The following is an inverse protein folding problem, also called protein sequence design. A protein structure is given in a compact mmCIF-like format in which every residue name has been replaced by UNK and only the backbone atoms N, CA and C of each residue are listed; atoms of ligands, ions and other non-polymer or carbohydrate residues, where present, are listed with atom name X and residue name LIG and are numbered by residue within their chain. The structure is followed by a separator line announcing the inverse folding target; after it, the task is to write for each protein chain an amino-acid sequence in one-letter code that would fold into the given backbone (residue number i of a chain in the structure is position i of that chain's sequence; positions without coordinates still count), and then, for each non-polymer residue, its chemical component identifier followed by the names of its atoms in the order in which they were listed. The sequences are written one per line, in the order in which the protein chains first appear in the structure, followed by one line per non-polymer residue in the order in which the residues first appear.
data_IF_768220964805
#
_entry.id   IF_768220964805
#
_cell.length_a   1.000
_cell.length_b   1.000
_cell.length_c   1.000
_cell.angle_alpha   90.00
_cell.angle_beta   90.00
_cell.angle_gamma   90.00
#
_symmetry.space_group_name_H-M   'P 1'
#
loop_
_entity.id
_entity.type
_entity.pdbx_description
1 polymer ?
#
# COMPACT_ATOMS: atom_id res chain seq x y z
N UNK A 1 17.30 4.50 -8.28
CA UNK A 1 17.63 3.25 -9.61
C UNK A 1 17.02 4.71 -10.67
N UNK A 2 17.87 4.57 -12.35
CA UNK A 2 17.39 5.28 -13.31
C UNK A 2 16.56 4.31 -13.91
N UNK A 3 15.77 4.84 -14.17
CA UNK A 3 14.34 3.62 -14.76
C UNK A 3 13.86 3.57 -16.33
N UNK A 4 13.47 2.75 -16.91
CA UNK A 4 12.99 2.56 -18.42
C UNK A 4 12.88 4.16 -18.53
N UNK A 5 11.30 4.49 -17.71
CA UNK A 5 11.13 5.61 -17.83
C UNK A 5 11.51 7.42 -18.35
N UNK A 6 13.07 7.11 -17.47
CA UNK A 6 13.51 8.43 -17.72
C UNK A 6 14.51 8.84 -19.07
N UNK A 7 14.02 7.87 -19.48
CA UNK A 7 15.00 7.81 -20.70
C UNK A 7 14.18 9.33 -22.05
N UNK A 8 13.03 9.00 -21.45
CA UNK A 8 11.93 9.70 -22.41
C UNK A 8 12.30 11.80 -21.90
N UNK A 9 12.35 12.08 -20.82
CA UNK A 9 13.07 13.28 -20.86
C UNK A 9 14.18 13.19 -19.40
N UNK A 10 15.35 13.23 -19.48
CA UNK A 10 16.81 13.03 -18.51
C UNK A 10 16.48 14.40 -17.77
N UNK A 11 16.71 15.27 -18.53
CA UNK A 11 16.82 17.04 -17.87
C UNK A 11 15.30 17.30 -16.74
N UNK A 12 14.16 17.04 -17.41
CA UNK A 12 13.34 17.15 -16.68
C UNK A 12 13.19 16.20 -15.34
N UNK A 13 13.80 14.86 -15.42
CA UNK A 13 13.78 14.01 -14.28
C UNK A 13 15.14 14.62 -13.56
N UNK A 14 15.82 14.77 -13.71
CA UNK A 14 17.22 15.76 -13.15
C UNK A 14 17.16 16.57 -12.27
N UNK A 15 15.94 17.91 -13.02
CA UNK A 15 15.32 18.68 -12.26
C UNK A 15 14.45 18.65 -10.84
N UNK A 16 13.44 17.60 -11.33
CA UNK A 16 12.96 16.74 -10.26
C UNK A 16 13.43 16.66 -8.99
N UNK A 17 14.70 15.73 -9.13
CA UNK A 17 15.55 15.13 -8.10
C UNK A 17 16.17 16.12 -7.38
N UNK A 18 16.25 16.84 -7.97
CA UNK A 18 17.44 18.51 -7.24
C UNK A 18 16.33 18.96 -6.61
N UNK A 19 15.07 19.47 -6.80
CA UNK A 19 14.71 20.04 -6.30
C UNK A 19 14.00 19.14 -4.62
N UNK A 20 13.71 18.53 -5.10
CA UNK A 20 13.42 17.01 -3.76
C UNK A 20 14.70 16.94 -2.63
N UNK A 21 15.79 16.32 -3.20
CA UNK A 21 16.70 16.32 -2.78
C UNK A 21 17.16 17.43 -2.00
N UNK A 22 16.88 19.00 -2.77
CA UNK A 22 17.79 20.44 -1.83
C UNK A 22 16.29 20.37 -0.76
N UNK A 23 14.74 20.23 -0.83
CA UNK A 23 14.12 20.28 -0.10
C UNK A 23 14.79 19.13 1.24
N UNK A 24 14.11 18.15 0.82
CA UNK A 24 15.12 17.28 2.05
C UNK A 24 16.23 17.75 2.94
N UNK A 25 17.29 18.14 2.17
CA UNK A 25 18.47 18.08 2.43
C UNK A 25 18.55 19.53 3.56
N UNK A 26 17.45 20.64 3.40
CA UNK A 26 16.62 21.52 4.39
C UNK A 26 15.89 21.24 5.67
N UNK A 27 15.30 20.27 5.36
CA UNK A 27 14.25 19.63 6.59
C UNK A 27 15.34 18.92 7.31
N UNK A 28 16.29 18.47 7.16
CA UNK A 28 17.27 17.57 7.71
C UNK A 28 18.77 18.34 8.16
N UNK A 29 18.40 19.72 7.66
CA UNK A 29 19.98 20.32 7.95
C UNK A 29 21.10 19.99 7.57
N UNK A 30 21.48 19.36 6.44
CA UNK A 30 22.48 18.19 6.07
C UNK A 30 22.94 18.99 4.75
N UNK A 31 24.63 19.24 4.58
CA UNK A 31 25.25 20.38 3.69
C UNK A 31 26.00 19.33 2.55
N UNK A 32 26.11 17.80 3.36
CA UNK A 32 26.70 16.42 2.43
C UNK A 32 25.45 16.07 1.97
N UNK A 33 26.06 15.25 0.75
CA UNK A 33 25.02 14.44 -0.51
C UNK A 33 25.87 13.64 -0.75
N UNK A 34 25.28 12.12 -0.67
CA UNK A 34 26.09 10.88 -1.60
C UNK A 34 25.24 11.04 -2.79
N UNK A 35 25.72 10.64 -3.81
CA UNK A 35 24.82 10.13 -5.20
C UNK A 35 25.51 8.76 -5.26
N UNK A 36 24.73 7.82 -4.74
CA UNK A 36 25.11 6.04 -4.78
C UNK A 36 24.09 4.75 -5.83
N UNK A 37 25.02 5.46 -7.40
CA UNK A 37 24.36 4.25 -7.91
C UNK A 37 24.08 3.27 -7.41
N UNK A 38 22.47 2.94 -7.12
CA UNK A 38 21.63 1.63 -6.84
C UNK A 38 20.66 1.17 -7.58
N UNK A 39 21.34 0.08 -8.61
CA UNK A 39 20.28 -0.62 -9.56
C UNK A 39 19.29 -1.48 -9.08
N UNK A 40 19.65 -1.96 -7.73
CA UNK A 40 18.45 -2.84 -7.60
C UNK A 40 17.01 -2.05 -6.35
N UNK A 41 16.66 -0.82 -6.49
CA UNK A 41 15.55 0.00 -6.35
C UNK A 41 14.32 -0.58 -7.53
N UNK A 42 15.07 -0.51 -8.48
CA UNK A 42 13.58 -0.99 -9.61
C UNK A 42 14.37 -2.10 -10.23
N UNK A 43 13.07 -2.82 -10.82
CA UNK A 43 13.12 -3.70 -11.89
C UNK A 43 13.10 -3.50 -13.46
N UNK A 44 12.69 -2.25 -13.69
CA UNK A 44 13.02 -2.15 -14.97
C UNK A 44 13.75 -0.65 -15.46
N UNK A 45 14.88 -0.77 -15.60
CA UNK A 45 15.80 -0.20 -15.30
C UNK A 45 16.61 0.50 -16.91
N UNK A 46 16.74 1.48 -16.42
CA UNK A 46 17.57 2.42 -18.40
C UNK A 46 18.57 1.99 -18.58
N UNK A 47 18.98 2.54 -19.74
CA UNK A 47 20.20 2.08 -20.57
C UNK A 47 21.50 2.83 -19.91
N UNK A 48 22.51 1.80 -19.60
CA UNK A 48 23.83 2.30 -18.35
C UNK A 48 24.40 4.29 -19.08
N UNK A 49 23.74 4.03 -20.30
CA UNK A 49 24.72 5.43 -20.98
C UNK A 49 23.60 6.26 -20.55
N UNK A 50 21.75 6.16 -20.62
CA UNK A 50 21.43 7.26 -20.03
C UNK A 50 21.46 7.45 -18.56
N UNK A 51 21.67 6.31 -17.86
CA UNK A 51 21.85 6.18 -16.26
C UNK A 51 22.87 7.37 -16.11
N UNK A 52 24.03 6.48 -16.68
CA UNK A 52 25.32 7.76 -16.03
C UNK A 52 25.04 9.01 -16.50
N UNK A 53 24.56 9.46 -17.60
CA UNK A 53 24.19 11.06 -18.38
C UNK A 53 23.29 11.93 -17.14
N UNK A 54 22.41 10.82 -16.69
CA UNK A 54 21.60 11.25 -15.45
C UNK A 54 22.17 11.39 -13.86
N UNK A 55 22.73 10.51 -13.99
CA UNK A 55 23.60 11.19 -12.39
C UNK A 55 24.50 12.27 -12.90
N UNK A 56 25.61 12.05 -13.89
CA UNK A 56 26.12 13.64 -13.92
C UNK A 56 25.35 14.69 -14.38
N UNK A 57 24.39 14.71 -15.12
CA UNK A 57 23.79 15.94 -14.82
C UNK A 57 23.32 16.23 -13.42
N UNK A 58 22.45 15.69 -12.75
CA UNK A 58 22.23 16.11 -10.91
C UNK A 58 23.50 16.32 -10.50
N UNK A 59 24.55 15.65 -10.55
CA UNK A 59 25.44 16.29 -10.13
C UNK A 59 26.12 17.78 -10.27
N UNK A 60 26.12 17.96 -11.66
CA UNK A 60 26.36 19.27 -12.70
C UNK A 60 25.34 20.68 -11.79
N UNK A 61 24.26 20.11 -12.26
CA UNK A 61 23.27 21.02 -11.32
C UNK A 61 23.08 21.79 -9.78
N UNK A 62 23.10 20.47 -9.05
CA UNK A 62 23.81 20.66 -7.89
C UNK A 62 25.00 21.23 -7.36
N UNK A 63 26.12 20.90 -7.86
CA UNK A 63 26.72 21.59 -7.92
C UNK A 63 26.81 23.27 -8.12
N UNK A 64 25.97 23.86 -8.86
CA UNK A 64 25.43 24.92 -9.49
C UNK A 64 24.79 25.97 -8.57
N UNK A 65 23.85 25.05 -7.95
CA UNK A 65 22.61 25.55 -7.40
C UNK A 65 22.97 25.99 -6.31
N UNK A 66 24.03 25.53 -4.80
CA UNK A 66 24.38 24.98 -3.56
C UNK A 66 25.62 24.80 -3.32
N UNK A 67 26.63 25.27 -2.08
CA UNK A 67 27.73 24.65 -1.48
C UNK A 67 27.54 23.37 -0.97
N UNK A 68 26.86 22.83 -1.16
CA UNK A 68 26.89 21.08 -1.21
C UNK A 68 27.92 20.67 -1.86
N UNK A 69 28.37 19.89 0.02
CA UNK A 69 29.55 18.54 -0.37
C UNK A 69 28.86 17.47 -1.14
N UNK A 70 28.89 17.19 -2.19
CA UNK A 70 28.73 16.09 -3.03
C UNK A 70 29.86 15.31 -3.31
N UNK A 71 29.47 13.40 -2.95
CA UNK A 71 30.54 12.49 -2.86
C UNK A 71 29.22 11.54 -4.03
N UNK A 72 30.17 11.22 -5.05
CA UNK A 72 29.97 10.53 -6.10
C UNK A 72 30.58 8.62 -5.95
N UNK A 73 29.93 7.64 -6.03
CA UNK A 73 30.65 6.59 -5.97
C UNK A 73 30.07 6.17 -7.79
N UNK A 74 31.25 5.16 -7.93
CA UNK A 74 31.34 5.23 -9.36
C UNK A 74 30.40 3.96 -10.49
N UNK A 75 29.86 4.46 -11.40
CA UNK A 75 28.62 3.74 -11.83
C UNK A 75 29.22 2.45 -12.42
N UNK A 76 28.69 1.09 -12.37
CA UNK A 76 28.88 -0.12 -12.67
C UNK A 76 30.01 -1.17 -12.20
N UNK A 77 30.21 -0.73 -10.88
CA UNK A 77 31.13 -1.53 -10.36
C UNK A 77 30.19 -2.24 -8.97
N UNK A 78 30.40 -3.56 -8.36
CA UNK A 78 30.28 -4.19 -7.44
C UNK A 78 30.61 -3.00 -6.33
N UNK A 79 30.47 -2.82 -5.06
CA UNK A 79 31.14 -2.01 -4.62
C UNK A 79 30.66 -2.53 -2.72
N UNK A 80 31.90 -2.98 -1.80
CA UNK A 80 31.54 -2.68 -0.39
C UNK A 80 31.41 -1.25 -0.09
N UNK A 81 30.20 -0.89 1.05
CA UNK A 81 30.26 0.21 2.24
C UNK A 81 29.18 -0.33 2.97
N UNK A 82 29.39 0.99 4.15
CA UNK A 82 28.78 1.00 5.13
C UNK A 82 28.55 2.12 5.42
N UNK A 83 26.39 2.00 5.76
CA UNK A 83 26.10 3.02 6.28
C UNK A 83 25.42 3.23 7.92
N UNK A 84 25.28 4.32 8.18
CA UNK A 84 24.84 4.28 9.92
C UNK A 84 23.85 5.07 9.64
N UNK A 85 22.75 4.33 9.93
CA UNK A 85 21.29 5.72 9.98
C UNK A 85 21.17 6.39 11.07
N UNK A 86 20.80 7.54 10.89
CA UNK A 86 20.80 8.23 12.63
C UNK A 86 19.25 7.74 13.06
N UNK A 87 18.01 6.68 12.10
CA UNK A 87 17.06 6.29 12.98
C UNK A 87 15.67 7.59 13.53
N UNK A 88 16.39 8.47 13.45
CA UNK A 88 14.71 9.98 12.81
C UNK A 88 13.87 9.11 12.27
N UNK A 89 12.53 10.47 12.20
CA UNK A 89 11.57 9.70 11.78
C UNK A 89 11.46 10.59 9.72
N UNK A 90 12.87 11.42 9.69
CA UNK A 90 12.96 11.59 8.44
C UNK A 90 14.56 11.16 7.72
N UNK A 91 14.71 10.21 8.79
CA UNK A 91 16.21 9.67 8.29
C UNK A 91 15.71 8.53 7.05
N UNK A 92 14.75 7.80 6.75
CA UNK A 92 14.60 7.18 5.61
C UNK A 92 13.35 7.01 4.87
N UNK A 93 13.49 7.56 3.98
CA UNK A 93 12.86 8.26 3.05
C UNK A 93 12.57 7.61 1.00
N UNK A 94 12.06 7.37 0.52
CA UNK A 94 11.83 6.81 -0.45
C UNK A 94 11.22 7.63 -1.64
N UNK A 95 11.25 8.42 -2.50
CA UNK A 95 10.69 8.59 -3.70
C UNK A 95 10.83 8.22 -5.36
N UNK A 96 9.71 8.50 -5.99
CA UNK A 96 9.72 8.01 -7.39
C UNK A 96 9.36 9.10 -8.39
N UNK A 97 9.93 9.24 -9.05
CA UNK A 97 10.49 10.57 -9.87
C UNK A 97 9.81 10.28 -11.48
N UNK A 98 8.62 10.89 -11.86
CA UNK A 98 8.42 10.27 -13.28
C UNK A 98 8.76 11.55 -14.51
N UNK A 99 9.85 11.72 -15.41
CA UNK A 99 9.04 13.01 -16.43
C UNK A 99 8.04 13.39 -16.75
N UNK A 100 7.92 14.06 -16.58
CA UNK A 100 6.51 15.66 -17.69
C UNK A 100 5.51 15.82 -16.42
N UNK A 101 6.03 15.60 -14.99
CA UNK A 101 4.82 16.47 -14.15
C UNK A 101 5.98 16.92 -13.20
N UNK A 102 5.49 18.39 -13.72
CA UNK A 102 5.34 19.38 -12.62
C UNK A 102 5.03 18.73 -11.29
N UNK A 103 5.52 18.95 -10.08
CA UNK A 103 4.66 17.83 -8.76
C UNK A 103 3.87 18.81 -8.37
N UNK A 104 2.85 18.49 -8.25
CA UNK A 104 2.15 18.25 -6.97
C UNK A 104 1.35 16.85 -7.31
N UNK A 105 1.82 15.98 -7.24
CA UNK A 105 1.09 14.41 -6.27
C UNK A 105 2.29 13.20 -6.37
N UNK A 106 2.85 13.59 -5.22
CA UNK A 106 3.64 12.71 -4.21
C UNK A 106 2.40 12.31 -3.30
N UNK A 107 1.80 11.40 -3.87
CA UNK A 107 0.76 10.23 -3.29
C UNK A 107 -0.12 9.32 -4.24
N UNK A 108 0.86 9.51 -5.32
CA UNK A 108 -0.30 8.30 -6.67
C UNK A 108 0.99 6.99 -7.20
N UNK A 109 1.92 6.65 -6.80
CA UNK A 109 2.14 5.44 -6.80
C UNK A 109 1.19 4.26 -6.95
N UNK A 110 0.62 4.36 -8.10
CA UNK A 110 -0.71 3.50 -8.79
C UNK A 110 -1.78 3.45 -7.74
N UNK A 111 -2.67 4.55 -7.31
CA UNK A 111 -4.09 5.12 -7.03
C UNK A 111 -4.23 4.56 -8.29
N UNK A 112 -5.02 3.34 -8.43
CA UNK A 112 -5.83 2.34 -9.81
C UNK A 112 -7.25 3.11 -9.78
N UNK A 113 -7.60 3.79 -10.96
CA UNK A 113 -8.66 4.25 -11.04
C UNK A 113 -9.89 3.81 -10.46
N UNK A 114 -9.69 2.17 -9.66
CA UNK A 114 -10.67 2.54 -9.31
C UNK A 114 -10.52 2.91 -7.12
N UNK A 115 -9.54 3.43 -6.66
CA UNK A 115 -9.42 3.85 -5.46
C UNK A 115 -9.92 5.75 -5.70
N UNK A 116 -9.66 6.38 -6.85
CA UNK A 116 -9.62 7.47 -7.13
C UNK A 116 -11.49 7.42 -7.34
N UNK A 117 -12.50 6.46 -8.07
CA UNK A 117 -13.78 6.24 -8.19
C UNK A 117 -14.31 5.89 -7.08
N UNK A 118 -14.16 5.30 -5.76
CA UNK A 118 -14.61 5.22 -4.59
C UNK A 118 -14.29 6.59 -4.17
N UNK A 119 -13.35 6.90 -3.85
CA UNK A 119 -13.24 8.66 -3.47
C UNK A 119 -14.27 9.62 -3.99
N UNK A 120 -14.65 9.73 -4.92
CA UNK A 120 -15.85 10.46 -5.82
C UNK A 120 -17.56 10.22 -5.70
N UNK A 121 -17.22 8.70 -4.55
CA UNK A 121 -18.56 7.51 -4.76
C UNK A 121 -19.56 8.27 -3.54
N UNK A 122 -20.32 9.13 -4.16
CA UNK A 122 -21.63 9.82 -2.94
C UNK A 122 -22.10 8.43 -2.21
N UNK A 123 -21.79 8.31 -1.66
CA UNK A 123 -22.71 6.74 -0.37
C UNK A 123 -24.25 7.20 0.25
N UNK A 124 -24.99 6.94 -0.34
CA UNK A 124 -26.79 7.21 -0.02
C UNK A 124 -26.93 5.85 1.01
N UNK A 125 -27.47 6.78 1.76
CA UNK A 125 -28.12 5.56 3.04
C UNK A 125 -29.65 5.75 2.98
N UNK A 126 -30.03 4.42 3.43
CA UNK A 126 -31.69 4.10 3.28
C UNK A 126 -31.73 3.42 4.43
N UNK A 127 -32.79 3.44 4.92
CA UNK A 127 -33.11 2.02 6.01
C UNK A 127 -34.21 1.50 5.44
N UNK A 128 -34.44 0.15 5.55
CA UNK A 128 -35.27 -0.76 5.26
C UNK A 128 -36.15 -1.72 6.29
N UNK A 129 -37.32 -1.07 6.08
CA UNK A 129 -38.32 -1.56 7.14
C UNK A 129 -38.44 -3.46 6.77
N UNK A 130 -38.94 -4.12 7.88
CA UNK A 130 -39.14 -5.89 7.82
C UNK A 130 -40.28 -6.04 6.85
N UNK A 131 -40.80 -5.19 6.56
CA UNK A 131 -42.00 -5.33 5.49
C UNK A 131 -41.75 -4.45 4.41
N UNK A 132 -40.45 -4.16 3.96
CA UNK A 132 -40.03 -4.16 2.33
C UNK A 132 -39.93 -2.71 2.33
N UNK A 133 -40.93 -1.74 2.80
CA UNK A 133 -40.47 -0.32 2.99
C UNK A 133 -39.24 0.29 3.08
N UNK A 134 -38.84 0.87 2.21
CA UNK A 134 -37.32 1.99 1.95
C UNK A 134 -37.87 3.50 2.44
N UNK A 135 -36.77 3.77 3.51
CA UNK A 135 -37.24 5.41 3.47
C UNK A 135 -35.80 5.45 3.07
N UNK A 136 -35.58 6.79 3.11
CA UNK A 136 -34.04 7.78 3.10
C UNK A 136 -34.18 7.86 4.85
N UNK A 137 -32.58 8.29 5.11
CA UNK A 137 -32.58 8.38 6.52
C UNK A 137 -32.53 9.60 7.27
N UNK A 138 -32.73 10.66 6.31
CA UNK A 138 -33.26 11.87 6.34
C UNK A 138 -34.87 12.14 7.12
N UNK A 139 -35.79 11.43 6.30
CA UNK A 139 -36.99 11.50 6.73
C UNK A 139 -37.61 9.86 7.93
N UNK A 140 -36.47 9.24 8.36
CA UNK A 140 -36.79 8.15 9.11
C UNK A 140 -36.77 8.94 10.58
N UNK A 141 -37.72 8.49 11.56
CA UNK A 141 -37.72 8.86 13.14
C UNK A 141 -37.20 7.82 14.00
N UNK A 142 -36.13 8.28 14.83
CA UNK A 142 -35.37 7.06 15.33
C UNK A 142 -35.89 7.14 17.13
N UNK A 143 -36.50 8.50 16.85
CA UNK A 143 -36.90 7.99 18.55
C UNK A 143 -37.58 7.21 18.98
N UNK A 144 -38.21 5.98 18.48
CA UNK A 144 -38.50 4.60 18.71
C UNK A 144 -37.07 3.54 19.07
N UNK A 145 -35.92 4.13 18.20
CA UNK A 145 -35.10 2.83 18.07
C UNK A 145 -33.83 3.59 18.29
N UNK A 146 -33.56 3.81 19.09
CA UNK A 146 -31.81 3.88 19.81
C UNK A 146 -30.74 3.40 19.51
N UNK A 147 -30.79 1.94 19.39
CA UNK A 147 -30.23 0.98 19.24
C UNK A 147 -29.47 1.08 16.98
N UNK A 148 -30.54 1.39 16.47
CA UNK A 148 -30.47 1.85 14.92
C UNK A 148 -29.93 2.96 14.96
N UNK A 149 -30.34 4.24 15.72
CA UNK A 149 -29.36 5.57 15.78
C UNK A 149 -28.09 5.35 15.61
N UNK A 150 -27.61 4.35 17.04
CA UNK A 150 -26.41 4.21 17.07
C UNK A 150 -25.49 3.35 15.69
N UNK A 151 -26.19 2.21 15.57
CA UNK A 151 -25.65 1.59 14.36
C UNK A 151 -25.67 2.33 13.32
N UNK A 152 -26.28 3.51 12.82
CA UNK A 152 -26.22 4.52 11.55
C UNK A 152 -25.18 5.74 12.00
N UNK A 153 -24.70 6.17 12.89
CA UNK A 153 -24.11 7.06 13.50
C UNK A 153 -22.54 6.22 13.68
N UNK A 154 -22.68 5.17 13.59
CA UNK A 154 -21.15 4.02 13.67
C UNK A 154 -21.08 4.01 11.98
N UNK A 155 -21.99 3.62 11.82
CA UNK A 155 -21.56 3.10 10.02
C UNK A 155 -21.32 4.61 9.42
N UNK A 156 -22.19 5.74 9.58
CA UNK A 156 -21.46 7.14 8.84
C UNK A 156 -20.34 7.92 9.50
N UNK A 157 -19.81 7.44 10.45
CA UNK A 157 -18.67 8.33 10.94
C UNK A 157 -17.47 7.76 10.35
N UNK A 158 -17.51 6.37 9.69
CA UNK A 158 -15.93 5.64 8.83
C UNK A 158 -14.50 5.80 9.86
N UNK A 159 -14.71 6.20 11.26
CA UNK A 159 -13.93 5.92 11.99
C UNK A 159 -13.43 4.43 12.34
N UNK A 160 -13.01 3.66 11.68
CA UNK A 160 -12.38 2.30 11.83
C UNK A 160 -11.25 2.06 12.66
N UNK A 161 -10.84 3.40 12.92
CA UNK A 161 -9.57 3.70 13.86
C UNK A 161 -9.58 3.64 15.19
N UNK A 162 -9.38 2.12 15.54
CA UNK A 162 -9.09 1.78 16.94
C UNK A 162 -7.88 1.95 17.31
N UNK A 163 -7.34 2.70 18.36
CA UNK A 163 -6.11 2.98 18.83
C UNK A 163 -5.66 1.81 19.50
N UNK A 164 -6.51 0.71 20.27
CA UNK A 164 -6.26 0.13 20.78
C UNK A 164 -6.79 -1.71 20.26
N UNK A 165 -6.19 -2.61 20.21
CA UNK A 165 -6.02 -4.14 19.75
C UNK A 165 -7.75 -4.06 21.02
N UNK A 166 -8.26 -4.97 20.01
CA UNK A 166 -9.53 -5.60 20.63
C UNK A 166 -9.87 -6.60 21.85
N UNK A 167 -10.10 -6.18 22.84
CA UNK A 167 -10.36 -7.05 24.15
C UNK A 167 -9.88 -9.09 23.91
N UNK A 168 -11.13 -8.55 22.74
CA UNK A 168 -11.07 -10.45 22.65
C UNK A 168 -9.59 -11.34 21.97
N UNK A 169 -8.54 -10.46 21.55
CA UNK A 169 -7.58 -10.89 20.74
C UNK A 169 -6.27 -11.47 21.87
N UNK A 170 -6.53 -10.69 23.02
CA UNK A 170 -5.73 -11.00 24.26
C UNK A 170 -6.47 -12.62 24.76
N UNK A 171 -7.64 -12.66 24.95
CA UNK A 171 -8.50 -13.56 25.92
C UNK A 171 -8.25 -14.70 24.44
N UNK A 172 -8.36 -14.67 23.03
CA UNK A 172 -8.18 -15.90 22.20
C UNK A 172 -6.45 -16.79 22.36
N UNK A 173 -5.76 -15.33 22.14
CA UNK A 173 -4.53 -16.10 22.51
C UNK A 173 -4.16 -17.10 24.12
N UNK A 174 -5.04 -16.07 25.33
CA UNK A 174 -4.89 -16.79 26.39
C UNK A 174 -5.26 -18.55 26.58
N UNK A 175 -6.62 -18.38 25.64
CA UNK A 175 -7.29 -19.74 26.01
C UNK A 175 -6.42 -20.80 24.44
N UNK A 176 -5.56 -20.52 23.96
CA UNK A 176 -4.64 -20.90 22.87
C UNK A 176 -5.60 -21.62 21.57
N UNK A 177 -6.42 -20.44 21.34
CA UNK A 177 -7.48 -20.58 20.16
C UNK A 177 -6.92 -20.25 18.48
N UNK A 178 -6.34 -19.40 18.61
CA UNK A 178 -5.70 -18.23 17.49
C UNK A 178 -4.52 -17.79 18.04
N UNK A 179 -3.82 -18.00 17.43
CA UNK A 179 -2.62 -16.28 17.76
C UNK A 179 -1.70 -16.32 16.33
N UNK A 180 -1.23 -14.90 16.64
CA UNK A 180 -0.48 -14.68 14.97
C UNK A 180 0.45 -15.47 14.68
N UNK A 181 1.09 -15.88 13.68
CA UNK A 181 2.23 -16.68 12.99
C UNK A 181 3.71 -16.05 12.77
N UNK A 182 4.27 -16.02 13.89
CA UNK A 182 5.89 -14.77 13.69
C UNK A 182 6.62 -15.51 11.97
N UNK A 183 6.45 -16.42 11.92
CA UNK A 183 6.88 -17.35 10.58
C UNK A 183 6.13 -16.26 9.36
N UNK A 184 4.49 -15.71 9.36
CA UNK A 184 4.05 -15.25 8.57
C UNK A 184 3.33 -13.96 8.14
N UNK A 185 3.01 -13.81 7.32
CA UNK A 185 2.89 -11.76 6.95
C UNK A 185 1.56 -11.98 8.18
N UNK A 186 0.99 -10.85 8.37
CA UNK A 186 0.23 -9.99 8.86
C UNK A 186 -0.94 -10.52 8.06
N UNK A 187 -2.12 -11.24 9.22
CA UNK A 187 -3.76 -11.41 9.22
C UNK A 187 -3.06 -12.88 8.34
N UNK A 188 -2.42 -13.84 8.41
CA UNK A 188 -2.07 -14.88 8.84
C UNK A 188 -1.93 -15.78 9.97
N UNK A 189 -2.99 -16.30 10.75
CA UNK A 189 -3.23 -17.04 11.63
C UNK A 189 -2.64 -18.51 11.71
N UNK A 190 -1.79 -18.74 12.83
CA UNK A 190 -1.83 -20.05 13.54
C UNK A 190 -2.79 -20.27 14.83
N UNK A 191 -3.58 -21.37 14.03
CA UNK A 191 -4.49 -22.16 14.81
C UNK A 191 -4.27 -23.36 16.05
N UNK A 192 -4.81 -23.19 16.98
CA UNK A 192 -4.17 -24.76 17.64
C UNK A 192 -5.43 -25.20 18.06
N UNK A 193 -5.17 -26.56 18.18
CA UNK A 193 -5.98 -28.00 17.96
C UNK A 193 -7.38 -27.21 18.22
N UNK A 194 -7.43 -26.54 19.54
CA UNK A 194 -8.58 -26.46 19.91
C UNK A 194 -9.64 -25.41 19.05
N UNK A 195 -9.03 -24.07 18.99
CA UNK A 195 -9.45 -23.34 17.96
C UNK A 195 -9.68 -23.92 16.68
N UNK A 196 -8.93 -24.35 15.75
CA UNK A 196 -8.64 -25.49 14.83
C UNK A 196 -10.17 -26.33 14.74
N UNK A 197 -10.57 -27.26 15.81
CA UNK A 197 -12.03 -27.50 16.16
C UNK A 197 -13.06 -26.86 16.08
N UNK A 198 -12.83 -25.57 16.82
CA UNK A 198 -14.05 -25.05 17.00
C UNK A 198 -14.51 -23.98 15.57
N UNK A 199 -13.11 -23.65 14.93
CA UNK A 199 -13.40 -22.94 13.21
C UNK A 199 -13.83 -23.82 12.84
N UNK A 200 -13.84 -25.37 12.54
CA UNK A 200 -13.90 -26.44 11.84
C UNK A 200 -15.99 -26.48 12.04
N UNK A 201 -16.03 -26.30 13.07
CA UNK A 201 -17.47 -26.75 13.35
C UNK A 201 -18.28 -25.59 13.22
N UNK A 202 -17.56 -24.43 13.16
CA UNK A 202 -18.54 -23.34 12.70
C UNK A 202 -18.33 -22.96 10.80
N UNK A 203 -17.06 -23.60 10.38
CA UNK A 203 -17.37 -23.82 9.05
C UNK A 203 -17.93 -24.75 8.05
N UNK A 204 -18.31 -25.99 9.02
CA UNK A 204 -19.49 -26.67 8.77
C UNK A 204 -20.87 -26.67 8.78
N UNK A 205 -20.93 -26.09 10.09
CA UNK A 205 -22.54 -25.24 10.09
C UNK A 205 -23.01 -23.88 9.21
N UNK A 206 -22.02 -23.29 8.73
CA UNK A 206 -22.45 -21.92 7.91
C UNK A 206 -22.30 -22.91 6.78
N UNK A 207 -21.59 -23.75 5.98
CA UNK A 207 -21.26 -24.44 5.02
C UNK A 207 -22.73 -25.38 4.78
N UNK A 208 -22.85 -25.98 5.77
CA UNK A 208 -24.56 -26.41 5.99
C UNK A 208 -25.83 -25.59 5.57
N UNK A 209 -25.50 -24.23 6.29
CA UNK A 209 -26.65 -23.35 5.76
C UNK A 209 -26.79 -22.61 4.25
N UNK A 210 -25.60 -22.29 3.67
CA UNK A 210 -25.64 -21.90 2.57
C UNK A 210 -25.94 -23.30 1.48
N UNK A 211 -25.70 -24.23 1.80
CA UNK A 211 -26.15 -25.19 0.65
C UNK A 211 -27.49 -25.67 0.78
N UNK A 212 -28.21 -25.50 2.01
CA UNK A 212 -29.67 -25.30 2.28
C UNK A 212 -30.37 -24.32 1.25
N UNK A 213 -29.79 -23.39 1.16
CA UNK A 213 -29.88 -22.07 0.75
C UNK A 213 -29.76 -22.24 -1.31
N UNK A 214 -29.63 -23.60 -1.68
CA UNK A 214 -28.68 -23.73 -2.97
C UNK A 214 -27.63 -23.66 -3.50
N UNK A 215 -26.38 -22.78 -2.44
CA UNK A 215 -25.28 -22.72 -2.48
C UNK A 215 -24.78 -24.28 -3.08
N UNK A 216 -23.60 -23.99 -3.53
CA UNK A 216 -22.07 -24.91 -4.10
C UNK A 216 -20.92 -24.65 -3.89
N UNK A 217 -20.21 -25.58 -3.10
CA UNK A 217 -18.97 -25.16 -2.64
C UNK A 217 -18.18 -25.37 -3.84
N UNK A 218 -17.54 -24.30 -4.13
CA UNK A 218 -16.49 -24.42 -5.27
C UNK A 218 -14.85 -24.37 -4.45
N UNK A 219 -13.88 -24.91 -4.78
CA UNK A 219 -12.48 -24.84 -4.26
C UNK A 219 -11.93 -24.60 -5.87
N UNK A 220 -11.28 -23.44 -5.41
CA UNK A 220 -10.56 -22.40 -6.34
C UNK A 220 -9.24 -22.23 -6.02
N UNK A 221 -8.19 -22.00 -7.01
CA UNK A 221 -6.82 -21.86 -6.71
C UNK A 221 -6.57 -20.72 -6.06
N UNK A 222 -5.52 -20.85 -5.17
CA UNK A 222 -4.83 -19.52 -4.46
C UNK A 222 -4.13 -18.46 -4.99
N UNK A 223 -3.60 -18.92 -5.94
CA UNK A 223 -2.39 -18.25 -7.37
C UNK A 223 -3.21 -18.32 -8.49
N UNK A 224 -2.98 -16.81 -8.91
CA UNK A 224 -3.77 -16.48 -10.09
C UNK A 224 -2.97 -15.64 -11.02
N UNK A 225 -3.00 -16.11 -12.45
CA UNK A 225 -1.95 -15.14 -13.41
C UNK A 225 -2.67 -13.72 -13.35
N UNK A 226 -1.63 -13.07 -13.03
CA UNK A 226 -1.52 -11.66 -12.95
C UNK A 226 -1.91 -11.15 -14.54
N UNK A 227 -2.10 -11.52 -15.66
CA UNK A 227 -2.21 -11.54 -17.13
C UNK A 227 -3.84 -11.68 -17.63
N UNK A 228 -4.46 -11.99 -16.82
CA UNK A 228 -5.70 -12.25 -16.80
C UNK A 228 -6.62 -10.99 -16.56
N UNK A 229 -7.21 -10.84 -17.99
CA UNK A 229 -7.80 -9.96 -18.24
C UNK A 229 -9.03 -9.42 -17.03
N UNK A 230 -9.44 -10.23 -16.51
CA UNK A 230 -10.61 -9.70 -15.15
C UNK A 230 -10.13 -9.41 -14.12
N UNK A 231 -9.03 -10.42 -14.13
CA UNK A 231 -8.50 -10.39 -12.62
C UNK A 231 -7.77 -9.03 -12.16
N UNK A 232 -6.65 -8.55 -13.64
CA UNK A 232 -5.83 -7.42 -13.65
C UNK A 232 -6.75 -6.53 -12.91
N UNK A 233 -7.83 -6.14 -13.14
CA UNK A 233 -8.63 -4.86 -12.38
C UNK A 233 -9.01 -5.03 -11.54
N UNK A 234 -9.40 -6.26 -10.87
CA UNK A 234 -9.10 -6.78 -9.43
C UNK A 234 -8.69 -6.47 -8.57
N UNK A 235 -7.20 -7.19 -8.87
CA UNK A 235 -5.95 -7.20 -8.42
C UNK A 235 -5.05 -5.28 -8.69
N UNK A 236 -5.38 -4.80 -9.54
CA UNK A 236 -5.46 -3.10 -9.02
C UNK A 236 -6.25 -2.07 -8.47
N UNK A 237 -7.25 -2.87 -7.93
CA UNK A 237 -8.03 -2.54 -7.02
C UNK A 237 -7.52 -2.54 -5.40
N UNK A 238 -7.09 -3.75 -5.06
CA UNK A 238 -6.51 -3.77 -3.65
C UNK A 238 -4.75 -4.33 -4.07
N UNK A 239 -4.29 -3.48 -4.39
CA UNK A 239 -2.88 -3.68 -4.67
C UNK A 239 -2.08 -4.26 -3.55
N UNK A 240 -1.94 -3.56 -2.48
CA UNK A 240 -1.33 -4.00 -1.28
C UNK A 240 -1.77 -5.24 -0.22
N UNK A 241 -2.47 -6.06 -0.75
CA UNK A 241 -3.17 -7.13 -0.30
C UNK A 241 -2.40 -8.12 -1.17
N UNK A 242 -1.22 -8.26 -2.30
CA UNK A 242 -1.34 -9.47 -2.82
C UNK A 242 -0.13 -9.82 -2.75
N UNK A 243 0.48 -11.14 -2.58
CA UNK A 243 1.79 -11.99 -3.07
C UNK A 243 1.94 -11.43 -4.68
N UNK A 244 3.30 -11.13 -5.15
CA UNK A 244 3.22 -11.37 -7.09
C UNK A 244 5.11 -12.52 -6.84
N UNK A 245 4.63 -13.56 -7.10
CA UNK A 245 5.15 -14.81 -7.12
C UNK A 245 6.01 -14.51 -8.43
N UNK A 246 6.96 -13.74 -8.40
CA UNK A 246 8.01 -13.81 -9.67
C UNK A 246 8.36 -15.64 -10.42
N UNK A 247 7.80 -16.18 -11.46
CA UNK A 247 8.67 -17.78 -11.68
C UNK A 247 9.56 -17.15 -12.72
N UNK A 248 11.02 -17.82 -12.12
CA UNK A 248 12.35 -17.55 -13.22
C UNK A 248 11.89 -18.36 -14.32
N UNK A 249 11.40 -17.62 -15.37
CA UNK A 249 11.45 -17.97 -16.81
C UNK A 249 11.52 -16.44 -17.96
#
# INVERSE_FOLDING_TARGET
AAEKGDEADVDSVANQVIEEVLSLADQVGTGHLVIYPYAHLSSTLSSPRVAVRLFDEICRQLLRRRQIKILRAPFGYYKAFEIGCKGHPLSELAKTITPGKLAKADADAEESEALKAEKTLKSEWSIMGPDGEQVSVEDFSFATRPNLEQLYRYERSGTRVSDQAPPHIELMRRMELVDYEPGADPGNFRWYPKGELIKRLAETYVSGLVIDYGGMQVETPIMYDYQHPKLNLYLQRFPARQYVLLSSE
#
